data_IF_769959321347
#
_entry.id   IF_769959321347
#
_cell.length_a   1.000
_cell.length_b   1.000
_cell.length_c   1.000
_cell.angle_alpha   90.00
_cell.angle_beta   90.00
_cell.angle_gamma   90.00
#
_symmetry.space_group_name_H-M   'P 1'
#
loop_
_entity.id
_entity.type
_entity.pdbx_description
1 polymer ?
#
# COMPACT_ATOMS: atom_id res chain seq x y z
N UNK A 1 -13.22 -3.69 46.49
CA UNK A 1 -13.83 -4.34 44.75
C UNK A 1 -12.77 -3.33 43.95
N UNK A 2 -11.48 -4.05 44.00
CA UNK A 2 -11.06 -3.04 42.55
C UNK A 2 -12.13 -3.12 41.53
N UNK A 3 -12.30 -1.57 41.03
CA UNK A 3 -12.83 -1.29 39.50
C UNK A 3 -11.72 -1.81 38.36
N UNK A 4 -11.22 -2.32 37.77
CA UNK A 4 -10.03 -2.32 36.96
C UNK A 4 -11.06 -2.01 35.53
N UNK A 5 -10.46 -0.72 35.08
CA UNK A 5 -10.72 -0.14 33.85
C UNK A 5 -10.71 -0.74 32.76
N UNK A 6 -11.51 -1.12 31.51
CA UNK A 6 -10.84 -1.55 30.43
C UNK A 6 -9.50 -1.24 30.08
N UNK A 7 -8.48 -1.74 29.97
CA UNK A 7 -7.28 -1.36 29.14
C UNK A 7 -7.82 -1.60 27.73
N UNK A 8 -7.47 -0.21 27.02
CA UNK A 8 -7.43 -0.24 25.21
C UNK A 8 -6.43 0.94 25.10
N UNK A 9 -6.41 0.81 23.47
CA UNK A 9 -6.53 -0.53 22.81
C UNK A 9 -5.60 -1.21 22.24
N UNK A 10 -6.34 -2.45 22.50
CA UNK A 10 -5.65 -3.69 21.28
C UNK A 10 -4.76 -3.45 20.31
N UNK A 11 -3.71 -3.12 20.17
CA UNK A 11 -2.73 -3.44 18.98
C UNK A 11 -3.54 -2.96 17.43
N UNK A 12 -3.72 -2.47 16.67
CA UNK A 12 -4.30 -2.04 15.03
C UNK A 12 -3.93 -2.75 14.21
N UNK A 13 -4.11 -4.02 14.62
CA UNK A 13 -3.93 -4.52 13.53
C UNK A 13 -4.88 -6.43 13.60
N UNK A 14 -4.86 -6.65 12.48
CA UNK A 14 -5.61 -8.31 12.71
C UNK A 14 -4.97 -9.17 12.47
N UNK A 15 -4.61 -10.16 12.79
CA UNK A 15 -3.81 -11.86 12.83
C UNK A 15 -4.70 -13.03 12.22
N UNK A 16 -4.32 -13.80 11.25
CA UNK A 16 -5.15 -15.11 11.87
C UNK A 16 -3.98 -16.04 11.26
N UNK A 17 -3.89 -16.82 12.22
CA UNK A 17 -3.34 -18.54 12.62
C UNK A 17 -3.79 -18.99 11.40
N UNK A 18 -3.14 -19.86 10.22
CA UNK A 18 -3.32 -20.68 9.94
C UNK A 18 -2.38 -21.80 10.09
N UNK A 19 -2.80 -23.20 8.88
CA UNK A 19 -1.62 -24.47 9.59
C UNK A 19 -0.40 -24.03 9.44
N UNK A 20 0.14 -23.37 8.27
CA UNK A 20 1.82 -23.52 8.67
C UNK A 20 1.90 -22.28 8.60
N UNK A 21 1.61 -20.99 8.86
CA UNK A 21 1.75 -19.90 8.19
C UNK A 21 0.46 -18.97 9.32
N UNK A 22 1.00 -17.20 9.05
CA UNK A 22 0.39 -16.53 9.83
C UNK A 22 0.15 -15.53 8.70
N UNK A 23 -0.80 -15.06 9.03
CA UNK A 23 -1.78 -13.71 8.37
C UNK A 23 -1.35 -12.76 9.54
N UNK A 24 -1.13 -11.17 9.06
CA UNK A 24 -0.75 -9.94 9.91
C UNK A 24 -1.83 -9.01 8.74
N UNK A 25 -1.91 -8.37 8.97
CA UNK A 25 -2.88 -7.31 8.17
C UNK A 25 -3.03 -6.01 9.45
N UNK A 26 -2.50 -4.43 8.27
CA UNK A 26 -2.43 -3.21 9.11
C UNK A 26 -3.19 -2.57 8.20
N UNK A 27 -3.65 -1.37 9.09
CA UNK A 27 -4.85 -0.07 8.12
C UNK A 27 -4.77 0.92 9.21
N UNK A 28 -4.12 1.61 8.84
CA UNK A 28 -4.77 3.14 10.05
C UNK A 28 -3.53 4.02 9.06
N UNK A 29 -3.74 5.35 10.36
CA UNK A 29 -3.09 6.39 9.48
C UNK A 29 -1.55 6.24 9.44
N UNK A 30 -0.90 5.07 10.20
CA UNK A 30 0.22 4.93 10.06
C UNK A 30 0.63 4.45 8.62
N UNK A 31 0.26 3.62 8.53
CA UNK A 31 0.49 2.76 6.98
C UNK A 31 0.03 3.75 5.76
N UNK A 32 -0.98 4.70 6.17
CA UNK A 32 -0.99 5.86 4.85
C UNK A 32 0.19 6.86 5.01
N UNK A 33 0.54 7.22 6.03
CA UNK A 33 2.32 7.86 6.34
C UNK A 33 3.57 7.03 5.47
N UNK A 34 3.39 5.40 5.89
CA UNK A 34 4.42 5.06 5.35
C UNK A 34 4.45 5.00 4.14
N UNK A 35 3.29 4.79 3.30
CA UNK A 35 2.88 4.39 1.90
C UNK A 35 3.22 6.02 0.78
N UNK A 36 3.01 7.00 1.58
CA UNK A 36 3.25 8.92 1.47
C UNK A 36 5.08 8.84 1.55
N UNK A 37 6.12 8.12 2.23
CA UNK A 37 6.95 7.73 2.55
C UNK A 37 7.70 7.04 1.69
N UNK A 38 7.41 6.20 1.33
CA UNK A 38 7.88 4.96 -0.01
C UNK A 38 7.70 6.02 -0.95
N UNK A 39 6.60 6.66 -1.14
CA UNK A 39 6.63 7.60 -2.69
C UNK A 39 7.50 8.57 -2.91
N UNK A 40 7.93 9.46 -2.12
CA UNK A 40 8.30 10.47 -1.78
C UNK A 40 10.16 9.86 -1.91
N UNK A 41 10.46 9.12 -1.78
CA UNK A 41 11.84 8.73 -1.63
C UNK A 41 11.68 7.76 -3.39
N UNK A 42 10.98 7.79 -4.38
CA UNK A 42 10.72 7.25 -5.56
C UNK A 42 11.04 5.66 -5.99
N UNK A 43 11.03 5.43 -6.80
CA UNK A 43 10.75 4.16 -7.54
C UNK A 43 12.61 3.33 -7.30
N UNK A 44 13.58 3.99 -7.16
CA UNK A 44 14.89 3.89 -7.79
C UNK A 44 15.59 3.27 -6.27
N UNK A 45 15.15 3.58 -4.88
CA UNK A 45 15.84 2.92 -4.07
C UNK A 45 15.04 2.10 -2.96
N UNK A 46 15.14 1.37 -3.48
CA UNK A 46 14.50 -0.14 -3.55
C UNK A 46 14.64 -0.72 -2.00
N UNK A 47 16.04 0.01 -1.35
CA UNK A 47 16.89 -0.25 0.09
C UNK A 47 16.27 0.17 0.75
N UNK A 48 15.94 1.74 0.48
CA UNK A 48 14.72 2.56 1.93
C UNK A 48 13.64 1.71 1.33
N UNK A 49 12.91 1.48 1.02
CA UNK A 49 11.18 1.10 1.01
C UNK A 49 11.38 -0.29 2.05
N UNK A 50 12.51 -1.10 1.67
CA UNK A 50 12.74 -2.31 2.59
C UNK A 50 12.81 -2.14 4.25
N UNK A 51 13.81 -1.20 4.31
CA UNK A 51 14.26 -0.34 5.63
C UNK A 51 12.95 0.13 6.26
N UNK A 52 12.73 1.24 5.24
CA UNK A 52 11.12 1.51 5.96
C UNK A 52 10.04 0.64 6.32
N UNK A 53 10.01 -0.32 5.75
CA UNK A 53 9.08 -1.35 6.00
C UNK A 53 9.31 -1.98 7.16
N UNK A 54 10.62 -2.36 7.23
CA UNK A 54 11.17 -3.87 8.33
C UNK A 54 11.37 -2.37 10.07
N UNK A 55 11.74 -1.30 9.89
CA UNK A 55 11.16 -0.62 11.16
C UNK A 55 9.77 -0.16 11.41
N UNK A 56 8.54 -0.34 10.47
CA UNK A 56 7.17 -0.08 10.60
C UNK A 56 7.37 -1.46 11.23
N UNK A 57 7.35 -2.64 10.65
CA UNK A 57 7.04 -3.78 11.65
C UNK A 57 7.82 -4.14 12.39
N UNK A 58 8.81 -3.59 13.05
CA UNK A 58 9.96 -3.61 14.40
C UNK A 58 8.83 -2.89 15.10
N UNK A 59 8.54 -1.38 14.66
CA UNK A 59 7.69 -0.75 15.70
C UNK A 59 6.51 -1.01 15.74
N UNK A 60 5.18 -1.35 14.83
CA UNK A 60 4.13 -1.90 15.57
C UNK A 60 3.89 -3.18 15.56
N UNK A 61 4.47 -3.98 15.36
CA UNK A 61 4.23 -5.59 15.77
C UNK A 61 5.15 -6.30 16.85
N UNK A 62 6.39 -5.84 16.98
CA UNK A 62 7.65 -6.17 17.69
C UNK A 62 7.36 -5.14 18.48
N UNK A 63 7.21 -4.39 19.14
CA UNK A 63 7.76 -3.85 20.03
C UNK A 63 9.34 -2.79 20.32
N UNK A 64 9.71 -2.64 19.00
CA UNK A 64 10.79 -2.33 18.81
C UNK A 64 12.19 -3.07 19.07
N UNK A 65 11.50 -4.50 19.80
CA UNK A 65 12.69 -5.09 19.85
C UNK A 65 14.12 -5.30 19.34
N UNK A 66 13.32 -5.42 17.93
CA UNK A 66 14.50 -6.07 16.77
C UNK A 66 15.54 -4.93 16.30
N UNK A 67 16.66 -5.84 16.29
CA UNK A 67 18.03 -4.79 15.95
C UNK A 67 17.79 -5.00 15.15
N UNK A 68 18.24 -3.86 13.68
CA UNK A 68 18.64 -3.63 12.22
C UNK A 68 19.99 -3.83 11.98
N UNK A 69 20.24 -4.85 10.73
CA UNK A 69 21.77 -4.79 10.65
C UNK A 69 21.97 -3.53 9.71
N UNK A 70 22.26 -2.01 9.99
CA UNK A 70 22.36 -1.40 9.18
C UNK A 70 23.70 -1.34 8.32
N UNK A 71 24.76 -2.01 8.67
CA UNK A 71 26.41 -1.92 8.49
C UNK A 71 26.94 -2.71 7.85
N UNK A 72 26.14 -3.60 6.99
CA UNK A 72 26.55 -4.81 6.16
C UNK A 72 25.83 -4.76 4.76
N UNK A 73 25.41 -3.36 4.36
CA UNK A 73 25.04 -4.08 2.69
C UNK A 73 26.08 -3.39 1.76
N UNK A 74 27.23 -3.96 2.23
CA UNK A 74 28.21 -4.13 1.07
C UNK A 74 27.66 -5.02 0.33
N UNK A 75 28.13 -5.36 -1.60
CA UNK A 75 27.64 -5.81 -2.45
C UNK A 75 28.34 -7.20 -2.36
N UNK A 76 27.46 -7.86 -2.40
CA UNK A 76 27.88 -9.74 -1.79
C UNK A 76 27.96 -9.94 -0.39
N UNK A 77 27.48 -9.16 0.69
CA UNK A 77 27.19 -9.65 1.97
C UNK A 77 25.76 -10.30 2.23
N UNK A 78 25.94 -11.29 2.98
CA UNK A 78 24.73 -11.45 3.45
C UNK A 78 24.59 -10.89 4.82
N UNK A 79 23.49 -10.02 5.34
CA UNK A 79 23.04 -9.48 6.72
C UNK A 79 21.52 -10.25 6.78
N UNK A 80 21.09 -10.15 7.88
CA UNK A 80 20.02 -10.27 8.84
C UNK A 80 18.73 -9.20 8.51
N UNK A 81 17.45 -9.66 8.25
CA UNK A 81 16.82 -7.94 7.76
C UNK A 81 16.50 -7.31 9.66
N UNK A 82 16.42 -8.67 10.00
CA UNK A 82 16.03 -7.92 11.65
C UNK A 82 16.38 -9.65 12.68
N UNK A 83 16.95 -8.66 13.79
CA UNK A 83 17.58 -9.83 14.33
C UNK A 83 16.83 -9.82 15.85
N UNK A 84 15.40 -10.25 16.58
CA UNK A 84 15.86 -10.63 18.14
C UNK A 84 16.68 -11.65 18.93
N UNK A 85 16.25 -11.37 20.32
CA UNK A 85 17.60 -12.40 21.56
C UNK A 85 17.23 -13.74 20.78
N UNK A 86 15.84 -14.13 20.29
CA UNK A 86 15.60 -15.81 20.58
C UNK A 86 15.28 -16.32 18.95
N UNK A 87 15.34 -15.21 17.78
CA UNK A 87 15.11 -15.28 16.49
C UNK A 87 15.37 -14.53 15.39
N UNK A 88 15.81 -14.94 13.97
CA UNK A 88 16.12 -14.03 13.53
C UNK A 88 14.60 -13.56 12.39
N UNK A 89 14.85 -12.90 11.65
CA UNK A 89 13.77 -12.39 10.73
C UNK A 89 13.97 -12.44 9.22
N UNK A 90 13.74 -12.77 7.88
CA UNK A 90 14.04 -12.79 7.07
C UNK A 90 13.05 -11.39 6.73
N UNK A 91 13.03 -10.55 5.85
CA UNK A 91 11.88 -9.81 5.00
C UNK A 91 11.42 -10.18 4.10
N UNK A 92 10.88 -9.67 2.93
CA UNK A 92 10.61 -9.70 1.41
C UNK A 92 9.52 -8.65 1.55
N UNK A 93 9.66 -7.23 0.78
CA UNK A 93 8.76 -6.87 0.75
C UNK A 93 9.11 -6.71 -1.01
N UNK A 94 7.06 -6.97 -1.54
CA UNK A 94 6.69 -7.03 -2.72
C UNK A 94 5.71 -6.20 -3.20
N UNK A 95 5.30 -5.10 -3.51
CA UNK A 95 4.09 -4.89 -4.05
C UNK A 95 3.02 -5.07 -4.55
N UNK A 96 3.41 -6.42 -5.09
CA UNK A 96 2.82 -7.02 -6.43
C UNK A 96 2.05 -8.22 -5.40
N UNK A 97 1.37 -7.91 -4.71
CA UNK A 97 0.46 -9.09 -3.98
C UNK A 97 1.15 -10.80 -4.08
N UNK A 98 0.72 -11.85 -4.11
CA UNK A 98 1.21 -13.08 -4.42
C UNK A 98 1.94 -13.48 -5.57
N UNK A 99 1.45 -12.35 -6.55
CA UNK A 99 2.53 -13.20 -7.76
C UNK A 99 3.67 -13.07 -7.54
N UNK A 100 4.78 -12.84 -6.90
CA UNK A 100 6.08 -13.11 -6.43
C UNK A 100 6.60 -13.95 -5.49
N UNK A 101 5.65 -14.68 -4.49
CA UNK A 101 5.45 -15.85 -3.24
C UNK A 101 6.08 -16.97 -3.75
N UNK A 102 5.80 -17.37 -5.01
CA UNK A 102 6.36 -18.56 -5.45
C UNK A 102 7.58 -18.59 -5.74
N UNK A 103 8.16 -17.41 -6.10
CA UNK A 103 9.76 -17.56 -6.33
C UNK A 103 10.80 -17.40 -4.99
N UNK A 104 9.67 -16.32 -4.09
CA UNK A 104 10.28 -16.52 -2.52
C UNK A 104 10.40 -17.82 -2.14
N UNK A 105 9.67 -18.34 -2.10
CA UNK A 105 9.03 -19.41 -1.47
C UNK A 105 10.32 -20.47 -2.06
N UNK A 106 10.68 -20.61 -3.13
CA UNK A 106 11.91 -21.31 -3.91
C UNK A 106 12.58 -21.45 -3.16
N UNK A 107 13.22 -20.36 -2.53
CA UNK A 107 14.39 -20.24 -1.76
C UNK A 107 14.53 -20.27 -0.29
N UNK A 108 13.43 -20.43 0.26
CA UNK A 108 12.73 -20.72 1.32
C UNK A 108 14.30 -21.47 2.22
N UNK A 109 14.50 -22.36 1.40
CA UNK A 109 15.77 -23.12 2.24
C UNK A 109 16.94 -22.46 2.16
N UNK A 110 17.09 -21.60 1.28
CA UNK A 110 18.30 -20.98 1.50
C UNK A 110 18.49 -19.84 2.81
N UNK A 111 16.98 -19.14 2.95
CA UNK A 111 16.66 -18.35 3.99
C UNK A 111 16.62 -18.88 4.66
N UNK A 112 16.22 -20.31 5.49
CA UNK A 112 15.92 -20.56 7.20
C UNK A 112 17.65 -21.13 7.19
N UNK A 113 18.62 -21.12 6.05
CA UNK A 113 19.97 -21.24 6.94
C UNK A 113 20.16 -21.11 8.18
N UNK A 114 19.95 -19.33 8.06
CA UNK A 114 20.04 -18.33 9.31
C UNK A 114 18.90 -17.76 9.67
N UNK A 115 18.08 -17.45 9.26
CA UNK A 115 16.57 -17.13 9.59
C UNK A 115 16.04 -18.22 10.65
N UNK A 116 15.11 -17.73 11.32
CA UNK A 116 13.44 -18.41 11.89
C UNK A 116 12.78 -18.08 11.33
N UNK A 117 12.28 -16.96 10.77
CA UNK A 117 10.68 -16.44 10.50
C UNK A 117 11.47 -16.10 9.04
N UNK A 118 10.27 -16.16 7.48
CA UNK A 118 10.01 -15.30 6.84
C UNK A 118 8.91 -14.59 6.81
N UNK A 119 9.02 -12.80 6.63
CA UNK A 119 7.59 -12.31 6.49
C UNK A 119 8.20 -11.67 4.98
N UNK A 120 6.65 -12.00 4.52
CA UNK A 120 6.41 -11.67 3.01
C UNK A 120 5.53 -10.55 3.30
N UNK A 121 5.58 -9.79 2.87
CA UNK A 121 4.94 -8.35 3.24
C UNK A 121 4.50 -7.41 1.52
N UNK A 122 3.13 -7.22 1.20
CA UNK A 122 2.72 -6.73 0.47
C UNK A 122 1.05 -5.75 0.47
N UNK A 123 1.31 -5.14 -0.36
CA UNK A 123 -0.28 -3.96 -0.06
C UNK A 123 -1.71 -4.55 -1.10
N UNK A 124 -2.73 -4.31 -0.26
CA UNK A 124 -4.15 -4.51 -0.96
C UNK A 124 -3.91 -2.26 -0.90
N UNK A 125 -5.42 -2.65 -1.72
CA UNK A 125 -6.11 -1.57 -1.61
C UNK A 125 -7.33 -1.54 -1.57
N UNK A 126 -8.11 -0.55 -0.86
CA UNK A 126 -9.63 -0.08 -0.78
C UNK A 126 -10.25 0.72 -1.66
N UNK A 127 -11.02 -0.09 -2.78
CA UNK A 127 -11.25 0.52 -4.14
C UNK A 127 -12.50 0.52 -4.31
N UNK A 128 -13.08 1.35 -4.63
CA UNK A 128 -14.78 0.95 -5.54
C UNK A 128 -14.90 -0.21 -6.24
N UNK A 129 -16.23 -1.23 -6.25
CA UNK A 129 -15.84 -1.83 -7.41
C UNK A 129 -16.43 -1.37 -8.60
N UNK A 130 -17.51 -0.53 -8.40
CA UNK A 130 -17.29 0.56 -9.73
C UNK A 130 -15.87 1.24 -10.29
N UNK A 131 -15.41 1.15 -11.28
CA UNK A 131 -14.12 1.47 -11.43
C UNK A 131 -14.60 2.88 -11.68
N UNK A 132 -15.40 3.53 -12.44
CA UNK A 132 -15.83 5.21 -12.58
C UNK A 132 -16.42 5.59 -11.32
N UNK A 133 -15.97 5.01 -10.10
CA UNK A 133 -16.63 6.28 -8.51
C UNK A 133 -14.96 5.86 -8.28
N UNK A 134 -15.35 7.20 -7.60
CA UNK A 134 -13.86 7.37 -6.60
C UNK A 134 -14.40 6.97 -5.17
N UNK A 135 -13.23 6.50 -4.35
CA UNK A 135 -13.73 6.34 -2.63
C UNK A 135 -13.07 8.03 -2.72
N UNK A 136 -14.28 8.90 -2.07
CA UNK A 136 -14.49 10.25 -1.46
C UNK A 136 -14.11 10.44 0.27
N UNK A 137 -13.65 9.31 0.52
CA UNK A 137 -13.67 9.21 2.21
C UNK A 137 -12.57 9.39 2.73
N UNK A 138 -11.97 9.96 3.92
CA UNK A 138 -11.04 9.87 5.07
C UNK A 138 -11.02 8.79 5.66
N UNK A 139 -11.01 7.42 5.29
CA UNK A 139 -10.09 5.97 5.45
C UNK A 139 -8.77 6.30 5.18
N UNK A 140 -8.35 5.01 5.94
CA UNK A 140 -6.87 4.49 5.56
C UNK A 140 -7.47 3.46 3.73
N UNK A 141 -6.65 4.09 2.83
CA UNK A 141 -7.30 2.92 1.56
C UNK A 141 -5.72 2.21 1.62
N UNK A 142 -4.83 1.86 2.14
CA UNK A 142 -3.69 1.00 1.82
C UNK A 142 -3.53 0.02 3.29
N UNK A 143 -3.43 -1.08 2.76
CA UNK A 143 -3.69 -2.19 3.73
C UNK A 143 -2.46 -2.96 3.79
N UNK A 144 -1.55 -3.25 4.46
CA UNK A 144 0.11 -3.91 4.49
C UNK A 144 -0.66 -5.53 5.12
N UNK A 145 -0.43 -6.28 4.28
CA UNK A 145 -0.52 -7.61 4.74
C UNK A 145 0.51 -8.02 4.67
N UNK A 146 1.45 -8.87 5.88
CA UNK A 146 2.64 -9.85 6.15
C UNK A 146 1.84 -10.96 6.05
N UNK A 147 2.35 -12.23 5.32
CA UNK A 147 2.57 -13.67 5.83
C UNK A 147 3.81 -13.67 6.60
N UNK A 148 3.78 -14.49 7.70
CA UNK A 148 4.92 -14.93 8.65
C UNK A 148 4.90 -16.60 7.99
N UNK A 149 5.68 -16.76 7.83
CA UNK A 149 6.50 -18.44 7.20
C UNK A 149 7.13 -18.80 9.07
N UNK A 150 6.80 -19.61 9.12
CA UNK A 150 7.98 -20.20 10.17
C UNK A 150 8.94 -21.39 9.71
N UNK A 151 9.99 -21.36 10.04
CA UNK A 151 11.35 -22.20 9.28
C UNK A 151 10.27 -24.40 8.87
N UNK A 152 9.59 -24.59 9.78
CA UNK A 152 9.16 -25.65 9.24
C UNK A 152 8.76 -25.54 7.97
N UNK A 153 8.05 -24.55 7.48
CA UNK A 153 7.51 -24.56 5.88
C UNK A 153 8.63 -25.42 4.77
N UNK A 154 9.94 -25.47 4.93
CA UNK A 154 10.38 -25.76 4.34
C UNK A 154 10.53 -27.23 3.86
N UNK A 155 9.87 -28.05 4.59
CA UNK A 155 9.89 -29.69 4.28
C UNK A 155 8.23 -29.59 3.75
N UNK A 156 7.70 -28.60 2.96
CA UNK A 156 6.44 -28.62 2.53
C UNK A 156 6.53 -28.69 1.36
N UNK A 157 5.36 -29.63 0.51
CA UNK A 157 5.23 -29.47 -1.12
C UNK A 157 4.65 -28.22 -1.08
N UNK A 158 5.53 -27.17 -2.19
CA UNK A 158 5.57 -25.84 -2.54
C UNK A 158 4.37 -25.52 -2.72
N UNK A 159 3.56 -26.39 -4.27
CA UNK A 159 2.05 -26.31 -4.60
C UNK A 159 1.00 -26.51 -3.74
N UNK A 160 1.01 -27.35 -2.79
CA UNK A 160 -0.21 -27.39 -2.22
C UNK A 160 -0.01 -26.60 -0.88
N UNK A 161 1.06 -25.82 -0.84
CA UNK A 161 1.32 -24.60 0.13
C UNK A 161 0.72 -22.89 -0.39
N UNK A 162 1.07 -23.28 -1.56
CA UNK A 162 0.77 -21.82 -2.16
C UNK A 162 -0.71 -22.11 -2.48
N UNK A 163 -1.25 -23.35 -2.99
CA UNK A 163 -3.00 -23.58 -2.98
C UNK A 163 -3.57 -23.00 -1.81
N UNK A 164 -3.24 -23.64 -0.49
CA UNK A 164 -3.63 -22.91 1.08
C UNK A 164 -3.47 -21.66 1.00
N UNK A 165 -2.32 -21.35 0.94
CA UNK A 165 -2.25 -19.74 0.97
C UNK A 165 -3.21 -18.70 0.06
N UNK A 166 -3.58 -19.31 -1.28
CA UNK A 166 -4.29 -18.29 -1.89
C UNK A 166 -5.78 -18.50 -1.13
N UNK A 167 -6.15 -19.74 -0.72
CA UNK A 167 -7.69 -20.32 -0.19
C UNK A 167 -7.70 -18.91 0.94
N UNK A 168 -6.64 -18.90 1.63
CA UNK A 168 -6.80 -18.44 3.04
C UNK A 168 -6.61 -16.92 3.13
N UNK A 169 -5.74 -16.20 2.04
CA UNK A 169 -6.09 -15.41 1.45
C UNK A 169 -6.82 -14.28 1.55
N UNK A 170 -7.87 -15.16 0.11
CA UNK A 170 -9.52 -14.73 0.32
C UNK A 170 -9.81 -14.76 1.20
N UNK A 171 -9.62 -15.41 1.81
CA UNK A 171 -10.99 -15.31 3.18
C UNK A 171 -10.85 -14.31 4.30
N UNK A 172 -9.36 -14.50 4.65
CA UNK A 172 -8.28 -13.07 5.61
C UNK A 172 -8.73 -11.67 4.78
N UNK A 173 -8.30 -11.26 3.83
CA UNK A 173 -8.98 -10.43 3.09
C UNK A 173 -9.99 -9.73 3.13
N UNK A 174 -11.40 -10.55 3.31
CA UNK A 174 -13.09 -10.20 3.88
C UNK A 174 -13.23 -10.10 4.77
N UNK A 175 -12.20 -10.41 5.76
CA UNK A 175 -12.45 -11.03 7.17
C UNK A 175 -11.37 -9.13 7.50
N UNK A 176 -10.37 -8.83 7.09
CA UNK A 176 -9.76 -7.53 7.26
C UNK A 176 -10.99 -6.43 6.67
N UNK A 177 -11.68 -6.58 5.49
CA UNK A 177 -12.12 -5.96 4.91
C UNK A 177 -13.47 -5.57 5.57
N UNK A 178 -14.28 -6.73 6.56
CA UNK A 178 -15.14 -6.04 7.35
C UNK A 178 -14.84 -5.70 8.66
N UNK A 179 -13.99 -6.36 9.23
CA UNK A 179 -13.14 -5.45 10.34
C UNK A 179 -12.82 -4.02 10.46
N UNK A 180 -12.19 -3.44 9.39
CA UNK A 180 -11.98 -2.47 8.79
C UNK A 180 -13.00 -1.62 8.08
N UNK A 181 -14.14 -1.94 8.28
CA UNK A 181 -15.23 -1.32 7.98
C UNK A 181 -15.67 -0.68 6.15
N UNK A 182 -15.37 -1.29 5.30
CA UNK A 182 -15.19 -1.69 3.91
C UNK A 182 -16.63 -2.09 4.01
N UNK A 183 -17.43 -1.20 2.73
CA UNK A 183 -18.74 -1.03 2.48
C UNK A 183 -18.17 -2.39 1.65
N UNK A 184 -18.71 -3.54 2.01
CA UNK A 184 -19.04 -4.72 1.17
C UNK A 184 -19.74 -5.17 -0.02
N UNK A 185 -20.42 -3.90 -0.11
CA UNK A 185 -21.30 -4.08 -1.36
C UNK A 185 -20.95 -3.23 -2.63
N UNK A 186 -20.13 -2.14 -2.22
CA UNK A 186 -19.95 -0.81 -2.77
C UNK A 186 -18.27 -1.24 -3.29
N UNK A 187 -17.56 -1.48 -2.28
CA UNK A 187 -15.97 -1.56 -2.02
C UNK A 187 -15.13 -3.13 -1.95
N UNK A 188 -14.09 -2.64 -2.68
CA UNK A 188 -12.86 -3.81 -2.05
C UNK A 188 -11.72 -4.31 -1.46
N UNK A 189 -11.24 -5.05 -1.08
CA UNK A 189 -9.48 -5.07 -1.35
C UNK A 189 -8.97 -5.38 -2.64
N UNK A 190 -8.54 -4.92 -3.22
CA UNK A 190 -8.05 -4.74 -4.74
C UNK A 190 -6.15 -5.13 -4.44
N UNK A 191 -6.17 -5.98 -5.06
CA UNK A 191 -4.64 -6.98 -5.53
C UNK A 191 -4.24 -5.66 -6.62
N UNK A 192 -2.96 -4.55 -5.80
CA UNK A 192 -2.56 -3.92 -6.99
C UNK A 192 -0.99 -4.47 -7.14
N UNK A 193 -1.14 -4.26 -8.94
CA UNK A 193 0.06 -5.15 -9.21
C UNK A 193 1.63 -4.28 -9.08
N UNK A 194 1.83 -3.26 -9.43
CA UNK A 194 2.65 -2.41 -8.63
C UNK A 194 2.57 -1.22 -7.97
N UNK A 195 1.81 -0.91 -7.14
CA UNK A 195 1.37 -0.28 -6.06
C UNK A 195 1.66 1.07 -5.89
N UNK A 196 3.43 0.72 -5.61
CA UNK A 196 4.03 2.00 -6.42
C UNK A 196 4.17 3.55 -7.34
N UNK A 197 3.99 2.02 -8.60
CA UNK A 197 3.79 2.75 -9.86
C UNK A 197 2.15 2.97 -9.69
N UNK A 198 0.91 2.26 -9.31
CA UNK A 198 0.01 3.31 -9.59
C UNK A 198 -0.18 4.34 -9.22
N UNK A 199 0.00 4.23 -7.76
CA UNK A 199 -0.25 5.60 -7.25
C UNK A 199 0.47 7.19 -7.88
N UNK A 200 2.23 6.62 -8.12
CA UNK A 200 2.47 7.93 -8.91
C UNK A 200 1.54 8.13 -10.61
N UNK A 201 0.59 7.06 -10.96
CA UNK A 201 0.35 7.52 -12.26
C UNK A 201 -1.47 8.09 -11.82
N UNK A 202 -1.67 7.88 -10.39
CA UNK A 202 -2.84 8.52 -10.29
C UNK A 202 -2.80 10.10 -9.92
N UNK A 203 -1.46 10.33 -9.06
CA UNK A 203 -1.76 11.72 -8.92
C UNK A 203 -0.74 12.56 -10.33
N UNK A 204 -0.31 11.75 -11.22
CA UNK A 204 0.27 13.12 -12.50
C UNK A 204 -1.21 12.92 -13.34
N UNK A 205 -2.32 12.02 -13.22
CA UNK A 205 -3.46 12.29 -13.67
C UNK A 205 -4.26 13.46 -12.65
N UNK A 206 -4.52 13.57 -11.60
CA UNK A 206 -4.33 14.61 -10.86
C UNK A 206 -4.02 15.90 -11.31
N UNK A 207 -2.65 15.81 -11.25
CA UNK A 207 -2.29 17.03 -11.53
C UNK A 207 -2.91 17.89 -13.24
N UNK A 208 -2.44 17.18 -14.01
CA UNK A 208 -2.88 17.45 -15.48
C UNK A 208 -4.52 17.29 -15.11
N UNK A 209 -5.74 16.90 -14.72
CA UNK A 209 -6.91 17.53 -14.54
C UNK A 209 -7.02 18.99 -13.86
N UNK A 210 -6.16 19.09 -12.51
CA UNK A 210 -6.37 20.50 -12.30
C UNK A 210 -5.29 21.28 -13.37
N UNK A 211 -5.08 21.33 -14.12
CA UNK A 211 -4.18 21.98 -14.99
C UNK A 211 -5.29 21.99 -16.26
N UNK A 212 -6.46 20.96 -16.43
CA UNK A 212 -7.43 21.10 -17.63
C UNK A 212 -8.55 22.06 -17.28
N UNK A 213 -8.32 21.92 -15.48
CA UNK A 213 -9.65 22.78 -15.10
C UNK A 213 -9.02 24.80 -14.53
N UNK A 214 -8.03 24.99 -14.81
CA UNK A 214 -7.16 26.18 -14.92
C UNK A 214 -7.27 26.79 -15.97
N UNK A 215 -7.39 25.69 -17.40
CA UNK A 215 -7.14 26.06 -18.62
C UNK A 215 -8.48 26.32 -18.97
N UNK A 216 -9.78 25.48 -18.74
CA UNK A 216 -10.99 25.86 -18.95
C UNK A 216 -11.40 27.47 -18.24
N UNK A 217 -11.14 27.57 -17.19
CA UNK A 217 -11.72 28.78 -16.39
C UNK A 217 -10.73 29.81 -17.32
N UNK A 218 -9.44 29.43 -17.79
CA UNK A 218 -9.33 30.80 -18.62
C UNK A 218 -9.96 30.82 -20.06
N UNK A 219 -9.91 29.83 -20.62
CA UNK A 219 -11.04 30.00 -22.19
C UNK A 219 -12.13 30.63 -22.35
N UNK A 220 -13.18 30.41 -20.79
CA UNK A 220 -14.19 30.72 -20.23
C UNK A 220 -13.99 32.13 -20.40
N UNK A 221 -13.19 33.30 -19.59
CA UNK A 221 -12.48 34.00 -19.97
C UNK A 221 -12.02 34.95 -20.87
N UNK A 222 -12.02 34.06 -21.65
CA UNK A 222 -10.90 34.77 -22.98
C UNK A 222 -12.60 35.06 -23.90
N UNK A 223 -13.90 34.23 -23.94
CA UNK A 223 -14.80 33.78 -24.62
C UNK A 223 -15.32 35.39 -24.60
N UNK A 224 -15.81 35.39 -22.96
CA UNK A 224 -16.18 36.54 -22.11
C UNK A 224 -15.99 38.05 -23.08
N UNK A 225 -14.40 37.84 -22.95
CA UNK A 225 -13.74 39.18 -23.51
C UNK A 225 -14.03 39.25 -25.08
N UNK A 226 -13.88 37.87 -25.96
CA UNK A 226 -14.30 37.88 -27.20
C UNK A 226 -15.77 38.47 -27.26
N UNK A 227 -16.87 38.16 -26.64
CA UNK A 227 -18.56 38.30 -26.68
C UNK A 227 -18.32 39.88 -26.31
N UNK A 228 -17.64 40.32 -25.79
CA UNK A 228 -17.82 41.94 -24.86
C UNK A 228 -17.21 42.62 -26.65
N UNK A 229 -15.83 42.34 -27.12
CA UNK A 229 -15.39 42.79 -28.51
C UNK A 229 -16.17 42.57 -29.56
N UNK A 230 -17.38 41.85 -29.79
CA UNK A 230 -17.69 41.06 -30.98
C UNK A 230 -19.28 42.38 -30.68
N UNK A 231 -19.48 42.84 -29.58
CA UNK A 231 -20.60 43.61 -29.54
C UNK A 231 -20.41 44.88 -29.70
N UNK A 232 -18.08 45.36 -29.72
CA UNK A 232 -18.05 46.71 -29.71
C UNK A 232 -18.27 46.68 -30.97
N UNK A 233 -17.62 45.75 -31.55
CA UNK A 233 -17.46 46.26 -33.30
C UNK A 233 -18.87 46.05 -33.74
N UNK A 234 -20.07 45.28 -33.51
CA UNK A 234 -21.29 45.65 -34.15
C UNK A 234 -21.92 46.66 -34.14
N UNK A 235 -21.67 47.04 -32.84
CA UNK A 235 -21.87 49.45 -32.42
C UNK A 235 -21.15 50.08 -33.36
N UNK A 236 -20.05 49.85 -33.74
CA UNK A 236 -19.13 50.95 -34.49
C UNK A 236 -19.86 50.21 -36.14
N UNK A 237 -19.96 49.06 -36.42
CA UNK A 237 -20.34 48.67 -37.71
C UNK A 237 -21.57 49.86 -38.07
N UNK A 238 -22.30 49.84 -37.05
CA UNK A 238 -23.92 50.50 -37.36
C UNK A 238 -23.51 51.68 -37.41
N UNK A 239 -22.72 52.78 -36.64
CA UNK A 239 -22.45 53.72 -36.85
C UNK A 239 -22.14 54.25 -37.58
N UNK A 240 -20.69 53.72 -38.07
CA UNK A 240 -20.65 54.06 -39.70
C UNK A 240 -21.20 53.48 -40.71
N UNK A 241 -22.48 52.66 -40.84
CA UNK A 241 -23.31 52.08 -41.95
C UNK A 241 -24.63 52.96 -42.09
N UNK A 242 -24.54 53.93 -40.61
CA UNK A 242 -25.39 55.07 -40.55
C UNK A 242 -25.42 55.99 -41.32
N UNK A 243 -24.12 56.56 -41.58
CA UNK A 243 -23.96 57.82 -42.43
C UNK A 243 -23.96 57.63 -43.93
#
# INVERSE_FOLDING_TARGET
MNNSKPVAPSRPFYSKECKNFRFLAFWSKKITKFVVQIEKTGTNVRVTHHDLLVNFVNEEYLDGEGELDHEKRVKGSKHDDLSLPSKVIEFKFRSSALTSLPDVLRNAKGIFTRNNFLYFAYFRRRTKKDKNKIIKTRGCIYYLIIIVFPKEIEHLNLKVLLKEIRKEEINFTKEVAQKSGIDMDDEELYAVGNMIKEIQLERKLDEKDKTIEEKDKTIEQKDKTIEQKDKIIERLKKELNGK
#
